data_IF_906900067547
#
_entry.id   IF_906900067547
#
_cell.length_a   1.000
_cell.length_b   1.000
_cell.length_c   1.000
_cell.angle_alpha   90.00
_cell.angle_beta   90.00
_cell.angle_gamma   90.00
#
_symmetry.space_group_name_H-M   'P 1'
#
loop_
_entity.id
_entity.type
_entity.pdbx_description
1 polymer ?
#
# COMPACT_ATOMS: atom_id res chain seq x y z
N UNK A 1 13.58 4.77 8.47
CA UNK A 1 14.08 6.49 9.23
C UNK A 1 13.36 5.75 10.48
N UNK A 2 13.99 6.71 11.24
CA UNK A 2 14.60 6.42 12.74
C UNK A 2 12.72 7.95 13.42
N UNK A 3 12.28 7.21 14.59
CA UNK A 3 11.08 7.52 14.80
C UNK A 3 11.50 9.56 14.92
N UNK A 4 12.48 9.85 15.28
CA UNK A 4 12.94 11.22 15.31
C UNK A 4 12.71 11.95 14.15
N UNK A 5 12.59 10.93 12.57
CA UNK A 5 12.66 11.67 11.65
C UNK A 5 14.49 11.77 10.81
N UNK A 6 13.94 11.68 9.51
CA UNK A 6 15.25 12.33 8.37
C UNK A 6 14.93 13.31 7.47
N UNK A 7 15.89 14.11 7.22
CA UNK A 7 15.46 14.95 5.42
C UNK A 7 15.28 13.31 4.89
N UNK A 8 14.88 14.03 3.76
CA UNK A 8 14.91 13.21 2.25
C UNK A 8 16.26 13.81 1.46
N UNK A 9 16.47 12.20 1.11
CA UNK A 9 18.02 12.80 -0.07
C UNK A 9 17.49 14.17 -1.36
N UNK A 10 17.90 14.97 -1.59
CA UNK A 10 18.06 15.35 -3.01
C UNK A 10 17.27 14.39 -4.27
N UNK A 11 15.97 14.57 -4.29
CA UNK A 11 14.54 13.95 -5.55
C UNK A 11 15.19 14.00 -6.09
N UNK A 12 15.34 15.46 -6.83
CA UNK A 12 16.16 15.63 -8.34
C UNK A 12 17.26 16.51 -8.46
N UNK A 13 17.54 16.40 -9.44
CA UNK A 13 18.85 17.71 -9.99
C UNK A 13 18.39 18.58 -11.07
N UNK A 14 19.36 19.43 -11.29
CA UNK A 14 19.45 20.66 -12.52
C UNK A 14 19.57 19.72 -13.95
N UNK A 15 20.05 18.17 -13.84
CA UNK A 15 20.07 17.12 -14.94
C UNK A 15 18.94 16.36 -14.88
N UNK A 16 17.61 16.36 -14.06
CA UNK A 16 16.30 15.55 -13.45
C UNK A 16 16.12 14.61 -12.52
N UNK A 17 15.32 13.83 -12.64
CA UNK A 17 15.23 13.54 -11.19
C UNK A 17 15.72 11.76 -10.96
N UNK A 18 16.16 11.79 -9.54
CA UNK A 18 17.38 11.04 -9.08
C UNK A 18 17.10 9.39 -9.20
N UNK A 19 15.51 9.15 -8.62
CA UNK A 19 15.12 8.08 -8.45
C UNK A 19 14.22 7.39 -9.72
N UNK A 20 14.21 6.35 -9.87
CA UNK A 20 13.04 5.89 -10.45
C UNK A 20 11.71 4.59 -10.12
N UNK A 21 11.59 4.73 -8.54
CA UNK A 21 10.76 4.41 -8.23
C UNK A 21 10.66 4.66 -6.58
N UNK A 22 9.71 4.26 -5.83
CA UNK A 22 10.00 4.80 -4.35
C UNK A 22 9.55 3.62 -3.74
N UNK A 23 9.87 2.82 -2.64
CA UNK A 23 9.28 1.89 -1.99
C UNK A 23 9.35 2.64 -0.30
N UNK A 24 7.93 2.29 0.32
CA UNK A 24 7.17 2.85 1.92
C UNK A 24 7.07 1.52 2.54
N UNK A 25 7.20 0.85 3.75
CA UNK A 25 7.18 -0.08 4.27
C UNK A 25 6.50 0.62 5.60
N UNK A 26 5.51 0.11 5.90
CA UNK A 26 4.79 0.56 6.52
C UNK A 26 4.20 1.87 7.23
N UNK A 27 4.10 2.82 6.36
CA UNK A 27 4.07 4.28 6.21
C UNK A 27 5.41 5.07 7.19
N UNK A 28 6.21 4.36 7.23
CA UNK A 28 7.40 4.80 8.51
C UNK A 28 6.84 4.71 8.98
N UNK A 29 5.94 4.30 10.15
CA UNK A 29 4.96 5.02 10.98
C UNK A 29 5.33 4.73 12.50
N UNK A 30 5.52 5.76 13.39
CA UNK A 30 5.07 4.91 15.03
C UNK A 30 4.61 5.08 15.78
N UNK A 31 4.26 4.96 16.91
CA UNK A 31 3.40 5.69 17.83
C UNK A 31 4.36 6.91 18.93
N UNK A 32 3.76 7.63 18.93
CA UNK A 32 3.84 8.88 19.54
C UNK A 32 3.25 9.28 20.73
N UNK A 33 2.54 8.07 21.05
CA UNK A 33 1.69 8.33 22.49
C UNK A 33 0.29 9.00 22.34
N UNK A 34 0.25 10.27 23.21
CA UNK A 34 -1.08 10.68 23.04
C UNK A 34 -1.50 11.13 21.37
N UNK A 35 -0.17 11.28 20.58
CA UNK A 35 -0.59 11.40 19.24
C UNK A 35 -1.50 10.33 18.26
N UNK A 36 -1.29 9.12 18.75
CA UNK A 36 -1.13 7.49 17.84
C UNK A 36 -0.42 7.22 16.96
N UNK A 37 -0.54 6.35 16.32
CA UNK A 37 0.70 6.34 15.33
C UNK A 37 0.54 7.45 13.97
N UNK A 38 1.49 7.85 13.64
CA UNK A 38 1.64 8.61 12.58
C UNK A 38 3.14 8.47 11.59
N UNK A 39 3.18 8.71 10.72
CA UNK A 39 4.51 8.57 9.69
C UNK A 39 5.76 9.87 10.51
N UNK A 40 6.55 8.80 10.17
CA UNK A 40 8.27 9.82 11.00
C UNK A 40 8.62 10.59 9.49
N UNK A 41 7.59 10.96 8.51
CA UNK A 41 7.92 11.61 7.88
C UNK A 41 6.67 12.58 7.71
N UNK A 42 7.07 13.95 8.03
CA UNK A 42 6.70 14.93 7.96
C UNK A 42 5.52 15.03 6.26
N UNK A 43 4.31 15.35 6.53
CA UNK A 43 3.40 15.92 5.66
C UNK A 43 3.90 16.67 4.83
N UNK A 44 4.75 17.40 4.61
CA UNK A 44 5.58 18.42 3.35
C UNK A 44 6.79 17.46 3.04
N UNK A 45 7.02 16.48 3.59
CA UNK A 45 8.19 15.23 3.08
C UNK A 45 7.20 14.35 1.95
N UNK A 46 6.14 14.15 2.61
CA UNK A 46 5.21 13.19 1.69
C UNK A 46 4.36 13.98 0.78
N UNK A 47 4.23 15.12 0.37
CA UNK A 47 4.52 16.22 -0.36
C UNK A 47 5.14 16.30 -1.66
N UNK A 48 6.81 16.64 -1.03
CA UNK A 48 7.67 16.14 -2.18
C UNK A 48 7.78 14.90 -2.66
N UNK A 49 7.33 13.93 -2.01
CA UNK A 49 7.57 12.78 -2.47
C UNK A 49 6.21 12.80 -4.03
N UNK A 50 4.73 12.90 -3.75
CA UNK A 50 4.13 13.10 -4.23
C UNK A 50 3.96 14.28 -5.70
N UNK A 51 4.76 15.35 -5.08
CA UNK A 51 5.08 16.22 -6.65
C UNK A 51 6.32 15.64 -7.45
N UNK A 52 7.39 14.67 -6.29
CA UNK A 52 8.33 14.21 -8.03
C UNK A 52 7.39 13.50 -8.27
N UNK A 53 6.57 12.84 -8.03
CA UNK A 53 5.83 11.20 -8.64
C UNK A 53 4.95 11.66 -10.25
N UNK A 54 4.68 12.96 -9.99
CA UNK A 54 4.50 13.83 -10.91
C UNK A 54 4.94 14.57 -11.83
N UNK A 55 6.13 15.07 -11.63
CA UNK A 55 6.93 15.83 -11.93
C UNK A 55 7.83 15.05 -13.35
N UNK A 56 7.89 13.65 -12.60
CA UNK A 56 9.35 12.80 -13.41
C UNK A 56 8.22 11.47 -13.70
N UNK A 57 6.97 11.54 -13.15
CA UNK A 57 6.22 10.18 -13.65
C UNK A 57 6.47 9.09 -12.94
N UNK A 58 7.06 8.89 -11.74
CA UNK A 58 8.09 8.08 -10.60
C UNK A 58 6.92 7.49 -9.98
N UNK A 59 6.48 6.16 -10.00
CA UNK A 59 5.38 5.16 -8.77
C UNK A 59 6.05 5.21 -7.97
N UNK A 60 5.12 4.76 -6.99
CA UNK A 60 5.30 4.61 -5.81
C UNK A 60 4.81 2.88 -5.19
N UNK A 61 5.30 1.80 -4.68
CA UNK A 61 4.99 1.35 -3.70
C UNK A 61 5.02 1.02 -2.18
N UNK A 62 3.50 1.13 -1.65
CA UNK A 62 3.64 1.30 0.00
C UNK A 62 2.73 -0.60 -0.05
N UNK A 63 3.72 -0.90 1.17
CA UNK A 63 2.87 -2.81 1.61
C UNK A 63 3.31 -1.90 3.09
N UNK A 64 2.35 -3.21 4.10
CA UNK A 64 2.45 -2.95 5.42
C UNK A 64 1.82 -2.20 6.04
N UNK A 65 0.45 -1.34 5.18
CA UNK A 65 -0.08 -0.27 5.41
C UNK A 65 -1.12 -0.43 5.85
N UNK A 66 -2.34 0.46 6.72
CA UNK A 66 -3.05 -0.08 7.14
C UNK A 66 -4.38 0.60 6.03
N UNK A 67 -5.49 -0.23 5.50
CA UNK A 67 -6.12 0.38 4.35
C UNK A 67 -6.93 1.60 5.00
N UNK A 68 -6.83 2.82 4.12
CA UNK A 68 -7.55 4.48 4.65
C UNK A 68 -7.52 5.05 3.39
N UNK A 69 -8.25 6.31 3.42
CA UNK A 69 -8.62 7.11 2.76
C UNK A 69 -7.26 7.30 1.58
N UNK A 70 -5.66 7.75 1.98
CA UNK A 70 -4.71 7.72 1.27
C UNK A 70 -4.69 6.51 0.51
N UNK A 71 -5.12 4.96 0.28
CA UNK A 71 -5.34 4.30 -0.61
C UNK A 71 -6.27 3.89 -1.28
N UNK A 72 -7.87 5.03 -1.20
CA UNK A 72 -9.39 4.74 -1.70
C UNK A 72 -9.64 3.45 -1.21
N UNK A 73 -9.36 3.01 -0.17
CA UNK A 73 -10.02 1.82 0.92
C UNK A 73 -10.13 2.26 2.25
N UNK A 74 -11.71 1.04 2.88
CA UNK A 74 -11.32 1.09 3.91
C UNK A 74 -11.72 -0.47 4.22
N UNK A 75 -11.02 -0.53 5.96
CA UNK A 75 -11.03 -1.46 6.71
C UNK A 75 -12.10 -2.26 6.78
N UNK A 76 -11.97 -3.33 6.68
CA UNK A 76 -13.70 -4.09 6.89
C UNK A 76 -13.75 -4.96 8.26
N UNK A 77 -12.61 -4.72 9.00
CA UNK A 77 -12.92 -5.13 10.44
C UNK A 77 -11.49 -4.93 10.92
N UNK A 78 -11.02 -6.25 12.18
CA UNK A 78 -9.71 -5.36 12.19
C UNK A 78 -8.63 -6.22 11.74
N UNK A 79 -7.12 -6.41 12.25
CA UNK A 79 -6.50 -6.81 11.29
C UNK A 79 -6.86 -8.65 11.79
N UNK A 80 -5.75 -9.19 10.67
CA UNK A 80 -5.92 -10.52 10.49
C UNK A 80 -4.74 -11.16 10.51
N UNK A 81 -4.27 -12.75 11.28
CA UNK A 81 -5.61 -13.22 12.05
C UNK A 81 -4.56 -13.62 13.44
N UNK A 82 -5.35 -14.09 14.11
CA UNK A 82 -4.42 -14.70 15.33
C UNK A 82 -3.64 -16.74 14.66
N UNK A 83 -2.64 -16.65 15.33
CA UNK A 83 -1.92 -17.85 14.81
C UNK A 83 -3.28 -18.93 14.73
N UNK A 84 -2.53 -19.18 13.67
CA UNK A 84 -3.28 -20.62 12.77
C UNK A 84 -4.32 -20.45 12.16
N UNK A 85 -4.89 -19.46 12.02
CA UNK A 85 -5.87 -18.84 11.19
C UNK A 85 -5.16 -19.07 9.76
N UNK A 86 -5.53 -19.35 9.02
CA UNK A 86 -5.29 -19.18 7.39
C UNK A 86 -6.66 -18.10 6.27
N UNK A 87 -6.35 -17.11 5.86
CA UNK A 87 -7.04 -16.44 4.53
C UNK A 87 -6.13 -16.78 3.07
N UNK A 88 -6.52 -17.06 2.19
CA UNK A 88 -5.42 -17.23 1.10
C UNK A 88 -5.82 -15.85 0.28
N UNK A 89 -4.25 -15.66 -0.30
CA UNK A 89 -3.85 -14.07 -0.91
C UNK A 89 -4.06 -14.53 -2.58
N UNK A 90 -4.68 -14.22 -3.73
CA UNK A 90 -4.10 -14.10 -4.93
C UNK A 90 -4.33 -13.34 -5.72
N UNK A 91 -3.64 -13.05 -6.85
CA UNK A 91 -4.27 -11.64 -7.65
C UNK A 91 -5.00 -11.61 -8.10
N UNK A 92 -5.69 -11.43 -8.42
CA UNK A 92 -7.12 -10.80 -9.60
C UNK A 92 -6.93 -9.74 -10.83
N UNK A 93 -5.98 -9.72 -10.81
CA UNK A 93 -5.56 -8.67 -11.74
C UNK A 93 -3.95 -8.50 -11.97
N UNK A 94 -3.16 -8.53 -13.17
CA UNK A 94 -1.88 -8.30 -13.30
C UNK A 94 -1.87 -7.90 -14.74
N UNK A 95 -2.77 -7.07 -15.46
CA UNK A 95 -2.98 -6.19 -16.85
C UNK A 95 -1.80 -5.12 -16.11
N UNK A 96 -1.80 -4.22 -15.32
CA UNK A 96 -0.69 -3.05 -15.19
C UNK A 96 0.83 -3.79 -14.87
N UNK A 97 1.05 -5.00 -15.01
CA UNK A 97 2.38 -6.26 -14.61
C UNK A 97 2.47 -7.39 -15.02
N UNK A 98 1.97 -7.35 -16.78
CA UNK A 98 1.74 -8.60 -17.52
C UNK A 98 3.05 -9.39 -17.73
N UNK A 99 4.55 -8.66 -17.86
CA UNK A 99 5.70 -9.03 -18.08
C UNK A 99 6.29 -9.65 -17.09
N UNK A 100 5.20 -9.90 -15.57
CA UNK A 100 6.29 -10.42 -14.00
C UNK A 100 5.91 -12.19 -14.21
N UNK A 101 5.19 -12.88 -14.68
CA UNK A 101 5.08 -14.24 -15.00
C UNK A 101 3.93 -14.44 -14.37
N UNK A 102 3.42 -13.67 -13.33
CA UNK A 102 2.55 -14.20 -12.26
C UNK A 102 1.10 -14.50 -13.08
N UNK A 103 0.49 -15.94 -12.04
CA UNK A 103 -0.72 -16.18 -12.74
C UNK A 103 -1.81 -15.86 -12.06
N UNK A 104 -2.91 -14.81 -12.26
CA UNK A 104 -4.31 -14.52 -12.01
C UNK A 104 -4.66 -15.82 -11.32
N UNK A 105 -5.22 -15.72 -10.10
CA UNK A 105 -6.00 -16.52 -9.13
C UNK A 105 -5.09 -17.82 -8.68
N UNK A 106 -4.05 -17.69 -8.86
CA UNK A 106 -3.44 -18.92 -7.98
C UNK A 106 -3.08 -18.36 -6.33
N UNK A 107 -3.30 -19.43 -6.07
CA UNK A 107 -3.63 -18.73 -4.30
C UNK A 107 -2.51 -19.29 -3.75
N UNK A 108 -2.20 -18.50 -2.65
CA UNK A 108 -1.03 -18.52 -2.11
C UNK A 108 -1.35 -18.02 -0.71
N UNK A 109 -1.12 -18.84 0.38
CA UNK A 109 -1.13 -18.73 2.13
C UNK A 109 -0.62 -17.21 2.55
N UNK A 110 -1.38 -16.67 3.49
CA UNK A 110 -1.20 -15.28 4.83
C UNK A 110 -0.75 -15.75 5.65
N UNK A 111 -0.67 -17.29 6.23
CA UNK A 111 -0.42 -17.21 7.46
C UNK A 111 0.78 -16.73 7.73
N UNK A 112 0.59 -16.48 8.89
CA UNK A 112 1.45 -15.68 9.77
C UNK A 112 2.07 -14.45 9.15
N UNK A 113 1.73 -13.94 8.18
CA UNK A 113 1.75 -12.60 7.66
C UNK A 113 0.21 -11.84 8.17
N UNK A 114 0.87 -10.44 9.32
CA UNK A 114 -1.11 -9.49 9.59
C UNK A 114 -1.09 -9.01 8.47
N UNK A 115 -2.61 -8.74 8.32
CA UNK A 115 -3.30 -8.19 7.11
C UNK A 115 -4.43 -7.47 7.48
N UNK A 116 -4.91 -6.80 6.79
CA UNK A 116 -6.31 -5.99 6.78
C UNK A 116 -7.03 -6.19 5.47
N UNK A 117 -7.60 -7.07 5.98
CA UNK A 117 -9.14 -7.06 4.83
C UNK A 117 -10.00 -5.75 4.52
N UNK A 118 -9.75 -5.41 3.49
CA UNK A 118 -10.13 -4.11 2.89
C UNK A 118 -11.44 -4.01 1.55
N UNK A 119 -12.32 -2.89 1.78
CA UNK A 119 -13.03 -2.83 0.76
C UNK A 119 -12.74 -1.12 0.01
N UNK A 120 -12.95 -1.35 -1.51
CA UNK A 120 -12.38 0.19 -1.84
C UNK A 120 -13.62 1.06 -1.86
N UNK A 121 -12.84 2.29 -1.24
CA UNK A 121 -14.07 3.42 -0.61
C UNK A 121 -14.26 4.49 -2.11
N UNK A 122 -13.12 4.10 -3.26
CA UNK A 122 -13.32 5.26 -4.33
C UNK A 122 -12.72 4.65 -5.35
N UNK A 123 -13.66 3.90 -6.26
CA UNK A 123 -13.41 3.45 -7.26
C UNK A 123 -13.37 4.18 -8.82
N UNK A 124 -13.15 5.51 -8.68
CA UNK A 124 -12.87 6.33 -10.10
C UNK A 124 -11.22 6.26 -9.96
N UNK A 125 -10.48 6.03 -8.70
CA UNK A 125 -9.19 6.74 -8.79
C UNK A 125 -8.80 5.31 -8.04
N UNK A 126 -9.18 3.87 -7.75
CA UNK A 126 -8.74 3.12 -6.89
C UNK A 126 -8.74 1.37 -7.51
N UNK A 127 -8.15 0.32 -7.66
CA UNK A 127 -8.12 -0.82 -8.78
C UNK A 127 -7.92 -1.67 -7.77
N UNK A 128 -8.58 -2.54 -7.52
CA UNK A 128 -7.78 -3.89 -7.16
C UNK A 128 -6.83 -4.95 -7.88
N UNK A 129 -6.51 -5.20 -7.57
CA UNK A 129 -5.42 -6.34 -8.38
C UNK A 129 -4.96 -7.78 -7.43
N UNK A 130 -5.52 -7.81 -6.04
CA UNK A 130 -5.12 -9.04 -5.40
C UNK A 130 -6.39 -8.84 -4.38
N UNK A 131 -6.86 -10.11 -4.10
CA UNK A 131 -8.24 -10.11 -3.13
C UNK A 131 -7.44 -11.11 -2.00
N UNK A 132 -8.22 -11.09 -0.71
CA UNK A 132 -8.24 -12.42 0.55
C UNK A 132 -9.61 -12.89 0.54
N UNK A 133 -9.42 -14.58 0.10
CA UNK A 133 -10.48 -15.50 0.23
C UNK A 133 -11.49 -15.17 1.63
N UNK A 134 -12.45 -15.51 1.20
CA UNK A 134 -13.67 -15.91 2.02
C UNK A 134 -12.98 -17.32 3.06
N UNK A 135 -13.09 -16.91 4.52
CA UNK A 135 -12.31 -17.95 5.46
C UNK A 135 -13.46 -18.35 6.49
N UNK A 136 -12.81 -19.04 7.59
CA UNK A 136 -14.09 -18.85 8.97
C UNK A 136 -14.26 -17.14 9.66
N UNK A 137 -13.71 -16.59 9.39
CA UNK A 137 -13.68 -15.27 10.17
C UNK A 137 -14.24 -13.98 9.15
N UNK A 138 -13.73 -14.02 7.55
CA UNK A 138 -14.87 -13.31 6.99
C UNK A 138 -15.39 -14.10 6.04
N UNK A 139 -16.46 -14.11 5.63
CA UNK A 139 -17.59 -14.59 5.12
C UNK A 139 -17.64 -14.18 3.51
N UNK A 140 -17.19 -13.71 3.15
CA UNK A 140 -16.52 -12.56 1.47
C UNK A 140 -15.14 -12.29 1.22
N UNK A 141 -14.74 -13.07 0.03
CA UNK A 141 -13.74 -11.80 -0.40
C UNK A 141 -13.54 -10.74 0.02
N UNK A 142 -12.26 -10.10 -0.03
CA UNK A 142 -11.97 -8.64 0.55
C UNK A 142 -10.58 -8.39 -0.32
N UNK A 143 -10.74 -7.13 -0.42
CA UNK A 143 -9.59 -6.54 -1.18
C UNK A 143 -8.70 -6.47 -0.03
N UNK A 144 -6.89 -7.27 -1.02
CA UNK A 144 -5.85 -7.62 -0.50
C UNK A 144 -4.78 -6.52 -0.53
N UNK A 145 -4.86 -6.25 -1.90
CA UNK A 145 -3.66 -4.61 -2.61
C UNK A 145 -4.71 -4.03 -4.04
N UNK A 146 -4.20 -2.64 -3.81
CA UNK A 146 -4.96 -1.80 -5.26
C UNK A 146 -3.72 -1.01 -5.57
N UNK A 147 -3.92 -0.44 -6.77
CA UNK A 147 -3.11 0.40 -7.51
C UNK A 147 -3.99 1.63 -7.59
N UNK A 148 -3.50 2.63 -7.22
CA UNK A 148 -4.33 4.24 -7.02
C UNK A 148 -3.51 5.02 -8.68
N UNK A 149 -4.34 5.29 -8.90
CA UNK A 149 -4.40 6.84 -10.03
C UNK A 149 -4.71 8.35 -8.95
N UNK A 150 -3.71 8.96 -8.72
CA UNK A 150 -4.54 10.12 -7.64
C UNK A 150 -4.07 11.13 -9.05
N UNK A 151 -4.74 11.42 -10.11
CA UNK A 151 -4.68 12.87 -11.26
C UNK A 151 -3.51 12.66 -11.63
N UNK A 152 -2.76 11.06 -12.06
CA UNK A 152 -1.38 11.37 -12.49
C UNK A 152 -0.89 10.58 -11.76
N UNK A 153 -1.01 10.25 -10.15
CA UNK A 153 0.20 10.14 -9.83
C UNK A 153 -0.70 8.15 -8.81
N UNK A 154 0.74 7.72 -9.19
CA UNK A 154 0.14 6.14 -8.98
C UNK A 154 1.70 5.12 -8.01
#
# INVERSE_FOLDING_TARGET
MPITGVDLPALNTSIGGSFGGIVVASEVSYDYGANGYQSALTTDQWNQLYAYQLEYSVRMVQYDVFPGPNYGATAVGGGCYASGVEQDVSFTDISNFPSSGLKTGASVSTKGLWHYPATISNTTSTKQIASFAANSVTNSDTVAAVINDFDGRQ
#
